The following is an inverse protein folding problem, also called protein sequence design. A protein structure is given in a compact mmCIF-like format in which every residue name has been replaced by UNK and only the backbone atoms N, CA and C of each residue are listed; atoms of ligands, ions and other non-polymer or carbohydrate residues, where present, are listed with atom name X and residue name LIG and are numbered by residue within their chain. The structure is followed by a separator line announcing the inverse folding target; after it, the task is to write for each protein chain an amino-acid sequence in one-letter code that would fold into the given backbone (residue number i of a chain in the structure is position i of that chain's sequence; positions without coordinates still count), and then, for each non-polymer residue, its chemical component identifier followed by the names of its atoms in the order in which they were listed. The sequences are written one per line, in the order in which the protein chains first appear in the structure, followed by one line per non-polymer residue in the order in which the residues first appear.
data_IF_660860763688
#
_entry.id   IF_660860763688
#
_cell.length_a   1.000
_cell.length_b   1.000
_cell.length_c   1.000
_cell.angle_alpha   90.00
_cell.angle_beta   90.00
_cell.angle_gamma   90.00
#
_symmetry.space_group_name_H-M   'P 1'
#
loop_
_entity.id
_entity.type
_entity.pdbx_description
1 polymer ?
#
# COMPACT_ATOMS: atom_id res chain seq x y z
N UNK A 1 31.73 -18.51 34.33
CA UNK A 1 31.31 -19.52 33.14
C UNK A 1 29.83 -18.86 32.85
N UNK A 2 29.46 -17.85 32.44
CA UNK A 2 27.90 -17.36 31.64
C UNK A 2 27.98 -16.69 30.64
N UNK A 3 27.94 -16.77 29.44
CA UNK A 3 27.72 -16.13 28.95
C UNK A 3 26.63 -15.69 28.58
N UNK A 4 25.77 -14.78 28.70
CA UNK A 4 24.11 -15.07 27.97
C UNK A 4 24.04 -14.23 26.91
N UNK A 5 23.84 -14.85 25.43
CA UNK A 5 24.08 -14.80 24.36
C UNK A 5 22.75 -14.40 24.47
N UNK A 6 21.87 -13.25 23.76
CA UNK A 6 20.52 -12.90 23.60
C UNK A 6 20.54 -12.79 22.04
N UNK A 7 20.29 -14.43 20.97
CA UNK A 7 19.89 -14.48 19.78
C UNK A 7 18.81 -13.36 19.68
N UNK A 8 18.46 -12.32 19.33
CA UNK A 8 17.50 -11.85 19.09
C UNK A 8 17.15 -11.60 17.36
N UNK A 9 17.46 -13.05 16.46
CA UNK A 9 17.14 -13.64 15.23
C UNK A 9 15.69 -13.45 14.86
N UNK A 10 15.31 -12.29 13.46
CA UNK A 10 14.54 -12.56 12.89
C UNK A 10 12.99 -13.07 13.68
N UNK A 11 12.31 -11.63 12.86
CA UNK A 11 10.43 -11.79 13.03
C UNK A 11 10.24 -10.42 12.75
N UNK A 12 11.38 -9.07 12.32
CA UNK A 12 10.74 -7.99 12.04
C UNK A 12 10.50 -7.52 10.48
N UNK A 13 10.67 -8.30 9.64
CA UNK A 13 9.94 -8.24 8.49
C UNK A 13 8.90 -8.65 8.57
N UNK A 14 7.95 -7.35 8.80
CA UNK A 14 6.30 -7.10 8.52
C UNK A 14 5.77 -7.30 7.12
N UNK A 15 4.86 -8.18 6.98
CA UNK A 15 4.50 -8.48 6.01
C UNK A 15 4.27 -7.52 5.41
N UNK A 16 4.28 -6.74 3.72
CA UNK A 16 3.82 -5.94 3.12
C UNK A 16 2.92 -6.44 2.39
N UNK A 17 2.16 -7.15 2.63
CA UNK A 17 0.59 -6.81 2.32
C UNK A 17 0.40 -5.35 1.06
N UNK A 18 0.03 -5.87 0.23
CA UNK A 18 -0.66 -4.73 -0.85
C UNK A 18 -2.20 -4.51 -0.20
N UNK A 19 -2.07 -3.05 0.34
CA UNK A 19 -3.40 -2.77 0.72
C UNK A 19 -4.60 -3.17 0.28
N UNK A 20 -5.50 -3.94 -0.15
CA UNK A 20 -6.41 -4.80 -0.35
C UNK A 20 -7.68 -3.65 0.09
N UNK A 21 -8.15 -3.10 -1.59
CA UNK A 21 -9.32 -2.08 -1.85
C UNK A 21 -9.76 -2.27 -0.75
N UNK A 22 -10.37 -1.60 0.22
CA UNK A 22 -10.98 -1.53 1.68
C UNK A 22 -12.84 -1.36 1.20
N UNK A 23 -13.88 -2.85 0.70
CA UNK A 23 -14.84 -2.28 0.74
C UNK A 23 -15.43 -1.99 2.52
N UNK A 24 -15.96 -0.55 1.98
CA UNK A 24 -17.07 0.07 2.66
C UNK A 24 -17.66 -1.00 3.83
N UNK A 25 -18.74 -1.99 3.08
CA UNK A 25 -19.70 -2.81 4.00
C UNK A 25 -19.02 -3.86 5.15
N UNK A 26 -17.57 -4.06 4.14
CA UNK A 26 -16.45 -5.30 5.38
C UNK A 26 -16.29 -4.89 6.92
N UNK A 27 -16.52 -2.74 6.71
CA UNK A 27 -15.88 -1.97 7.80
C UNK A 27 -17.29 -1.76 8.73
N UNK A 28 -17.29 -1.95 10.07
CA UNK A 28 -18.91 -1.46 10.90
C UNK A 28 -19.28 -0.22 10.56
N UNK A 29 -20.62 -0.10 10.79
CA UNK A 29 -21.16 1.03 10.35
C UNK A 29 -20.77 2.32 10.64
N UNK A 30 -20.06 2.41 11.38
CA UNK A 30 -19.04 3.40 12.30
C UNK A 30 -18.13 3.75 11.67
N UNK A 31 -17.68 3.15 11.00
CA UNK A 31 -15.81 3.67 10.52
C UNK A 31 -16.37 3.61 9.03
N UNK A 32 -17.51 3.25 8.46
CA UNK A 32 -17.83 3.78 6.63
C UNK A 32 -17.69 4.85 6.28
N UNK A 33 -17.74 6.03 6.90
CA UNK A 33 -17.46 7.37 6.49
C UNK A 33 -15.37 7.37 6.09
N UNK A 34 -15.28 6.88 6.86
CA UNK A 34 -13.65 7.22 7.23
C UNK A 34 -13.25 5.96 5.82
N UNK A 35 -13.79 4.66 6.31
CA UNK A 35 -13.77 4.01 5.13
C UNK A 35 -13.95 3.97 3.21
N UNK A 36 -14.88 5.32 2.98
CA UNK A 36 -15.32 5.61 1.90
C UNK A 36 -13.93 6.80 1.64
N UNK A 37 -13.01 7.48 2.23
CA UNK A 37 -12.46 8.55 2.11
C UNK A 37 -11.47 7.53 1.61
N UNK A 38 -10.83 6.92 2.39
CA UNK A 38 -9.66 5.77 1.77
C UNK A 38 -10.07 4.77 1.07
N UNK A 39 -10.88 4.69 0.03
CA UNK A 39 -11.50 4.08 -0.90
C UNK A 39 -10.78 5.16 -2.27
N UNK A 40 -11.29 6.01 -1.90
CA UNK A 40 -11.08 7.00 -3.21
C UNK A 40 -9.39 7.27 -3.19
N UNK A 41 -8.77 7.04 -2.10
CA UNK A 41 -7.38 7.37 -2.23
C UNK A 41 -6.71 6.08 -2.78
N UNK A 42 -7.19 5.02 -2.44
CA UNK A 42 -6.65 3.81 -2.99
C UNK A 42 -6.90 3.54 -4.34
N UNK A 43 -8.55 4.38 -4.91
CA UNK A 43 -8.88 3.88 -6.22
C UNK A 43 -8.04 4.64 -6.95
N UNK A 44 -7.80 6.14 -6.50
CA UNK A 44 -6.71 6.93 -7.30
C UNK A 44 -5.21 6.33 -7.48
N UNK A 45 -4.64 5.84 -6.43
CA UNK A 45 -3.13 4.90 -6.53
C UNK A 45 -3.32 3.83 -7.64
N UNK A 46 -4.40 3.16 -7.72
CA UNK A 46 -4.73 1.61 -8.63
C UNK A 46 -5.10 2.05 -9.99
N UNK A 47 -5.52 3.46 -10.42
CA UNK A 47 -5.66 3.77 -11.33
C UNK A 47 -4.33 4.68 -12.07
N UNK A 48 -3.45 5.04 -11.06
CA UNK A 48 -2.42 5.89 -11.46
C UNK A 48 -1.30 4.49 -11.89
N UNK A 49 -1.46 3.56 -11.05
CA UNK A 49 -0.63 2.49 -11.19
C UNK A 49 -1.36 1.38 -12.52
N UNK A 50 -2.67 1.71 -13.21
CA UNK A 50 -2.62 0.87 -14.03
C UNK A 50 -2.56 1.38 -15.33
N UNK A 51 -2.56 2.85 -15.31
CA UNK A 51 -1.64 3.72 -16.45
C UNK A 51 -0.37 3.55 -16.39
N UNK A 52 0.12 3.83 -15.68
CA UNK A 52 1.94 3.40 -15.78
C UNK A 52 1.96 2.20 -16.20
N UNK A 53 1.26 0.54 -16.02
CA UNK A 53 1.62 -0.63 -17.03
C UNK A 53 1.06 -0.21 -18.34
N UNK A 54 -0.05 0.16 -18.70
CA UNK A 54 -0.68 0.56 -20.01
C UNK A 54 0.54 1.33 -20.72
N UNK A 55 1.68 2.24 -19.88
CA UNK A 55 2.23 2.93 -20.90
C UNK A 55 3.66 2.28 -20.65
N UNK A 56 3.60 1.04 -19.99
CA UNK A 56 4.63 -0.27 -20.20
C UNK A 56 5.94 0.87 -19.54
N UNK A 57 5.94 1.93 -18.94
CA UNK A 57 6.92 2.53 -18.05
C UNK A 57 7.68 1.77 -17.24
N UNK A 58 8.92 2.35 -17.26
CA UNK A 58 10.03 0.70 -16.78
C UNK A 58 10.20 1.23 -15.20
N UNK A 59 10.69 -0.19 -14.85
CA UNK A 59 10.15 -0.32 -13.19
C UNK A 59 11.00 0.73 -12.31
N UNK A 60 12.02 1.49 -12.86
CA UNK A 60 12.83 2.55 -12.67
C UNK A 60 11.89 3.34 -12.12
N UNK A 61 11.19 4.23 -12.93
CA UNK A 61 10.59 5.38 -13.29
C UNK A 61 9.48 5.75 -13.19
N UNK A 62 8.54 4.21 -12.71
CA UNK A 62 6.75 3.55 -12.05
C UNK A 62 6.85 4.49 -11.22
N UNK A 63 7.92 4.87 -10.23
CA UNK A 63 7.37 5.56 -8.84
C UNK A 63 7.33 7.03 -9.32
N UNK A 64 7.88 7.67 -9.75
CA UNK A 64 7.67 8.91 -10.97
C UNK A 64 6.75 9.05 -11.77
N UNK A 65 6.49 8.21 -12.23
CA UNK A 65 5.46 8.69 -13.11
C UNK A 65 3.99 8.88 -12.09
N UNK A 66 3.61 7.34 -11.13
CA UNK A 66 2.41 7.35 -10.40
C UNK A 66 2.48 8.57 -9.05
N UNK A 67 3.62 9.10 -9.18
CA UNK A 67 3.54 10.38 -7.87
C UNK A 67 2.96 11.80 -8.92
N UNK A 68 3.67 12.07 -10.26
CA UNK A 68 3.25 12.81 -10.95
C UNK A 68 1.97 12.40 -11.58
N UNK A 69 1.09 11.57 -11.14
CA UNK A 69 -0.31 11.27 -11.41
C UNK A 69 -1.17 11.25 -10.52
N UNK A 70 -0.70 10.86 -9.25
CA UNK A 70 -1.88 11.75 -8.31
C UNK A 70 -1.65 13.00 -8.28
N UNK A 71 -0.87 14.06 -8.48
CA UNK A 71 -0.51 15.13 -8.39
C UNK A 71 -1.52 15.80 -9.35
N UNK A 72 -1.58 15.39 -10.48
CA UNK A 72 -2.59 15.59 -11.32
C UNK A 72 -3.82 15.54 -11.01
#
# INVERSE_FOLDING_TARGET
MQVSAIVIFGSWFGDVLAQKLVDPNSVAPEYRAVAEKRRAEQIKLFECSKKADLAKVLRRDRAAFISECIEK
#
